data_IF_173130574618
#
_entry.id   IF_173130574618
#
_cell.length_a   1.000
_cell.length_b   1.000
_cell.length_c   1.000
_cell.angle_alpha   90.00
_cell.angle_beta   90.00
_cell.angle_gamma   90.00
#
_symmetry.space_group_name_H-M   'P 1'
#
loop_
_entity.id
_entity.type
_entity.pdbx_description
1 polymer ?
#
# COMPACT_ATOMS: atom_id res chain seq x y z
N UNK A 1 1.55 20.02 -17.61
CA UNK A 1 1.51 18.77 -16.77
C UNK A 1 1.98 18.15 -17.19
N UNK A 2 2.75 17.11 -16.30
CA UNK A 2 3.89 16.00 -16.70
C UNK A 2 3.59 14.46 -17.30
N UNK A 3 4.04 13.65 -17.92
CA UNK A 3 3.80 12.76 -18.35
C UNK A 3 4.71 11.62 -17.81
N UNK A 4 4.99 12.08 -17.21
CA UNK A 4 6.26 10.74 -16.45
C UNK A 4 6.46 11.38 -14.89
N UNK A 5 6.30 10.31 -14.05
CA UNK A 5 6.62 10.68 -12.38
C UNK A 5 6.70 9.80 -11.83
N UNK A 6 8.03 9.87 -10.91
CA UNK A 6 8.77 8.93 -10.06
C UNK A 6 8.04 9.31 -8.85
N UNK A 7 8.05 8.10 -8.22
CA UNK A 7 7.26 8.56 -6.82
C UNK A 7 8.40 7.48 -6.08
N UNK A 8 8.99 8.12 -4.78
CA UNK A 8 10.00 7.21 -3.89
C UNK A 8 9.45 7.54 -2.84
N UNK A 9 9.69 6.38 -2.29
CA UNK A 9 9.58 6.59 -0.27
C UNK A 9 10.86 5.61 0.26
N UNK A 10 11.46 5.80 1.23
CA UNK A 10 12.30 5.18 2.41
C UNK A 10 12.19 5.79 3.59
N UNK A 11 12.95 4.61 4.46
CA UNK A 11 12.88 4.78 5.45
C UNK A 11 13.55 3.48 6.43
N UNK A 12 14.35 3.97 7.83
CA UNK A 12 14.56 3.00 8.76
C UNK A 12 13.22 2.52 9.85
N UNK A 13 13.23 1.38 9.84
CA UNK A 13 12.16 1.28 11.21
C UNK A 13 12.10 1.23 12.39
N UNK A 14 13.29 0.74 12.22
CA UNK A 14 13.75 0.52 14.25
C UNK A 14 14.09 1.20 15.34
N UNK A 15 14.80 2.58 15.07
CA UNK A 15 15.22 3.21 15.86
C UNK A 15 13.94 4.09 16.19
N UNK A 16 13.17 4.08 15.32
CA UNK A 16 11.85 5.18 15.32
C UNK A 16 10.68 4.81 15.51
N UNK A 17 10.55 3.22 15.83
CA UNK A 17 9.11 2.90 16.55
C UNK A 17 9.26 3.18 17.96
N UNK A 18 7.84 3.88 18.26
CA UNK A 18 7.60 3.95 19.22
C UNK A 18 8.20 3.61 20.63
N UNK A 19 7.80 2.10 20.49
CA UNK A 19 8.43 0.98 21.13
C UNK A 19 9.74 -0.02 20.70
N UNK A 20 10.43 0.76 20.72
CA UNK A 20 12.55 -0.27 20.36
C UNK A 20 12.85 -0.25 21.59
N UNK A 21 12.95 0.53 22.32
CA UNK A 21 13.39 0.53 23.89
C UNK A 21 12.28 -0.77 24.33
N UNK A 22 11.37 -0.62 24.58
CA UNK A 22 10.95 -1.31 25.08
C UNK A 22 10.65 -2.98 24.64
N UNK A 23 10.72 -3.07 23.07
CA UNK A 23 11.26 -4.14 22.24
C UNK A 23 12.79 -4.70 23.35
N UNK A 24 13.89 -4.22 23.12
CA UNK A 24 15.24 -4.24 23.85
C UNK A 24 14.85 -5.06 25.16
N UNK A 25 14.55 -4.04 25.84
CA UNK A 25 13.98 -4.77 27.55
C UNK A 25 13.54 -5.99 27.39
N UNK A 26 12.39 -6.09 26.46
CA UNK A 26 11.85 -7.40 26.78
C UNK A 26 12.21 -8.76 25.91
N UNK A 27 13.22 -8.16 25.43
CA UNK A 27 14.15 -9.01 24.24
C UNK A 27 13.47 -10.02 23.22
N UNK A 28 12.72 -8.88 22.69
CA UNK A 28 11.74 -9.29 21.93
C UNK A 28 12.41 -9.02 20.26
N UNK A 29 11.93 -9.76 19.11
CA UNK A 29 12.81 -9.59 17.63
C UNK A 29 12.56 -8.18 17.46
N UNK A 30 13.77 -7.57 17.08
CA UNK A 30 13.57 -6.01 16.47
C UNK A 30 14.59 -6.01 14.83
N UNK A 31 14.16 -5.96 13.68
CA UNK A 31 15.02 -5.82 12.86
C UNK A 31 15.50 -3.91 12.97
N UNK A 32 15.98 -3.85 13.60
CA UNK A 32 16.63 -2.39 13.51
C UNK A 32 17.55 -1.59 12.44
N UNK A 33 17.92 -2.56 11.81
CA UNK A 33 18.90 -2.41 11.01
C UNK A 33 18.04 -2.52 9.56
N UNK A 34 16.56 -2.62 9.44
CA UNK A 34 15.99 -2.83 8.25
C UNK A 34 15.31 -1.58 8.01
N UNK A 35 16.43 -1.27 6.64
CA UNK A 35 16.24 -0.22 5.65
C UNK A 35 15.38 -0.29 4.38
N UNK A 36 13.89 0.15 4.52
CA UNK A 36 13.05 0.15 3.40
C UNK A 36 12.85 0.84 2.60
N UNK A 37 12.60 0.66 1.38
CA UNK A 37 12.22 1.57 0.11
C UNK A 37 11.51 1.33 -0.76
N UNK A 38 10.77 2.05 -1.75
CA UNK A 38 9.93 1.65 -2.73
C UNK A 38 10.70 2.94 -3.93
N UNK A 39 10.10 2.43 -5.27
CA UNK A 39 10.26 3.47 -6.41
C UNK A 39 9.00 3.57 -7.42
N UNK A 40 8.19 3.82 -7.96
CA UNK A 40 7.06 3.76 -8.40
C UNK A 40 7.17 4.41 -9.68
N UNK A 41 7.37 4.33 -11.01
CA UNK A 41 6.99 4.70 -12.05
C UNK A 41 5.82 4.86 -12.66
N UNK A 42 5.26 6.30 -12.50
CA UNK A 42 3.80 6.11 -13.43
C UNK A 42 4.28 7.03 -14.83
N UNK A 43 3.73 6.65 -15.16
CA UNK A 43 3.68 7.41 -16.51
C UNK A 43 1.64 7.30 -17.24
N UNK A 44 1.98 8.28 -18.32
CA UNK A 44 0.71 8.08 -19.36
C UNK A 44 0.55 6.47 -19.46
N UNK A 45 -1.31 6.45 -20.01
CA UNK A 45 -1.18 5.31 -20.10
C UNK A 45 -0.51 4.79 -21.68
N UNK A 46 0.24 3.71 -21.06
CA UNK A 46 0.81 2.49 -22.53
C UNK A 46 0.07 1.60 -23.08
N UNK A 47 -1.17 1.47 -22.23
CA UNK A 47 -1.97 0.28 -23.22
C UNK A 47 -1.38 -0.77 -22.38
N UNK A 48 -0.68 -0.79 -21.89
CA UNK A 48 -0.16 -2.38 -21.19
C UNK A 48 0.19 -2.40 -19.98
N UNK A 49 0.74 -1.80 -19.27
CA UNK A 49 0.87 -1.42 -17.72
C UNK A 49 -0.35 -1.21 -17.04
N UNK A 50 -0.06 -1.94 -15.58
CA UNK A 50 -1.81 -1.43 -14.81
C UNK A 50 -2.16 0.02 -14.74
N UNK A 51 -3.12 0.18 -14.78
CA UNK A 51 -4.05 1.49 -14.73
C UNK A 51 -4.10 1.60 -13.07
N UNK A 52 -3.92 2.67 -12.72
CA UNK A 52 -4.99 3.52 -11.50
C UNK A 52 -6.03 4.07 -11.59
N UNK A 53 -7.30 3.77 -10.76
CA UNK A 53 -8.04 4.05 -11.02
C UNK A 53 -8.49 5.46 -10.51
N UNK A 54 -8.46 6.59 -11.05
CA UNK A 54 -8.43 7.56 -10.33
C UNK A 54 -9.85 8.15 -9.63
N UNK A 55 -10.86 7.41 -10.45
CA UNK A 55 -12.34 7.82 -9.57
C UNK A 55 -12.64 6.70 -8.13
N UNK A 56 -11.78 6.29 -7.96
CA UNK A 56 -11.73 5.29 -7.10
C UNK A 56 -10.62 5.24 -5.81
N UNK A 57 -10.47 6.17 -5.21
CA UNK A 57 -9.64 6.35 -4.12
C UNK A 57 -10.65 6.52 -2.87
N UNK A 58 -9.80 6.44 -2.27
CA UNK A 58 -9.90 6.26 -0.52
C UNK A 58 -9.47 7.71 0.31
N UNK A 59 -10.01 8.09 0.98
CA UNK A 59 -9.43 8.93 1.90
C UNK A 59 -9.78 8.82 3.52
N UNK A 60 -9.09 9.24 4.49
CA UNK A 60 -9.54 8.77 5.66
C UNK A 60 -8.56 10.61 6.26
N UNK A 61 -9.81 10.80 7.04
CA UNK A 61 -9.17 12.20 7.44
C UNK A 61 -9.36 11.99 9.51
N UNK A 62 -8.35 12.84 10.33
CA UNK A 62 -7.99 12.07 11.70
C UNK A 62 -9.53 13.67 11.98
N UNK A 63 -10.56 12.74 12.95
CA UNK A 63 -11.14 13.38 13.28
C UNK A 63 -13.40 13.04 12.80
N UNK A 64 -12.84 11.86 11.97
CA UNK A 64 -13.87 11.65 11.22
C UNK A 64 -14.41 10.03 12.02
N UNK A 65 -13.55 9.79 13.26
CA UNK A 65 -13.87 8.93 14.18
C UNK A 65 -12.26 7.84 13.67
N UNK A 66 -11.82 7.67 14.73
CA UNK A 66 -10.20 6.94 14.94
C UNK A 66 -10.59 5.45 15.35
N UNK A 67 -11.48 4.91 15.60
CA UNK A 67 -12.08 3.30 15.77
C UNK A 67 -11.62 2.63 13.94
N UNK A 68 -11.01 1.70 14.09
CA UNK A 68 -10.32 0.95 12.85
C UNK A 68 -11.21 0.70 11.96
N UNK A 69 -12.58 0.45 12.38
CA UNK A 69 -13.30 0.09 11.19
C UNK A 69 -13.96 1.28 10.72
N UNK A 70 -13.90 2.28 10.97
CA UNK A 70 -14.13 3.64 10.54
C UNK A 70 -12.82 3.89 9.61
N UNK A 71 -11.71 3.42 9.56
CA UNK A 71 -10.85 4.05 8.95
C UNK A 71 -10.74 2.78 7.27
N UNK A 72 -10.79 1.59 8.16
CA UNK A 72 -11.26 0.56 6.94
C UNK A 72 -12.34 0.94 6.04
N UNK A 73 -13.56 1.60 6.85
CA UNK A 73 -14.91 1.65 5.93
C UNK A 73 -14.55 3.17 4.95
N UNK A 74 -13.78 4.12 5.38
CA UNK A 74 -13.13 5.28 4.50
C UNK A 74 -12.45 4.91 3.46
N UNK A 75 -11.72 3.69 3.55
CA UNK A 75 -10.75 3.50 2.73
C UNK A 75 -11.01 2.25 1.78
N UNK A 76 -11.94 1.77 2.11
CA UNK A 76 -12.43 0.35 1.09
C UNK A 76 -14.07 0.68 0.63
N UNK A 77 -14.77 0.64 1.50
CA UNK A 77 -16.35 0.95 1.13
C UNK A 77 -16.64 1.95 0.59
N UNK A 78 -16.43 2.90 1.00
CA UNK A 78 -16.36 4.47 1.02
C UNK A 78 -16.36 4.92 -0.86
N UNK A 79 -14.59 4.73 -1.45
CA UNK A 79 -14.60 4.70 -2.58
C UNK A 79 -15.03 3.42 -3.42
N UNK A 80 -15.39 2.89 -2.98
CA UNK A 80 -16.32 1.84 -4.10
C UNK A 80 -17.84 2.04 -4.22
N UNK A 81 -18.34 2.20 -2.96
CA UNK A 81 -20.03 2.62 -3.08
C UNK A 81 -20.06 4.20 -4.07
N UNK A 82 -19.02 4.79 -3.92
CA UNK A 82 -18.99 5.85 -5.22
C UNK A 82 -18.96 5.51 -6.72
N UNK A 83 -18.31 4.13 -7.00
CA UNK A 83 -18.58 3.70 -7.87
C UNK A 83 -19.38 2.43 -8.32
N UNK A 84 -20.32 2.25 -7.36
CA UNK A 84 -20.99 1.42 -7.26
C UNK A 84 -20.50 -0.55 -7.14
N UNK A 85 -19.15 -0.53 -7.03
CA UNK A 85 -18.51 -1.67 -6.53
C UNK A 85 -18.77 -2.23 -5.10
N UNK A 86 -18.75 -3.92 -5.25
CA UNK A 86 -19.02 -4.60 -3.91
C UNK A 86 -17.32 -4.68 -3.62
N UNK A 87 -17.27 -5.26 -2.31
CA UNK A 87 -15.70 -5.66 -1.68
C UNK A 87 -15.17 -7.05 -2.48
N UNK A 88 -16.09 -7.74 -2.67
CA UNK A 88 -16.18 -8.85 -3.81
C UNK A 88 -15.31 -8.44 -5.42
N UNK A 89 -15.96 -7.58 -5.46
CA UNK A 89 -15.09 -7.46 -6.97
C UNK A 89 -13.78 -6.82 -7.06
N UNK A 90 -13.18 -6.32 -6.14
CA UNK A 90 -11.38 -6.33 -6.07
C UNK A 90 -10.94 -8.04 -5.77
N UNK A 91 -10.17 -8.24 -7.06
CA UNK A 91 -9.28 -9.39 -6.78
C UNK A 91 -8.45 -9.65 -5.43
N UNK A 92 -7.47 -8.68 -5.39
CA UNK A 92 -6.65 -8.37 -4.11
C UNK A 92 -6.94 -7.31 -3.17
N UNK A 93 -6.32 -7.51 -2.16
CA UNK A 93 -6.35 -6.32 -0.79
C UNK A 93 -5.05 -6.08 -0.29
N UNK A 94 -4.40 -5.22 -0.66
CA UNK A 94 -2.90 -4.91 0.06
C UNK A 94 -2.73 -3.43 1.22
N UNK A 95 -3.34 -3.89 2.52
CA UNK A 95 -3.41 -3.85 3.47
C UNK A 95 -2.02 -3.11 4.21
N UNK A 96 -1.77 -3.12 5.71
CA UNK A 96 -0.73 -3.27 5.98
C UNK A 96 -0.23 -4.53 6.17
N UNK A 97 1.07 -4.37 5.68
CA UNK A 97 1.75 -5.92 5.24
C UNK A 97 2.93 -5.95 6.51
N UNK A 98 3.08 -6.10 7.66
CA UNK A 98 3.67 -5.52 8.81
C UNK A 98 3.85 -6.64 9.32
N UNK A 99 5.65 -7.36 9.21
CA UNK A 99 6.06 -8.72 9.77
C UNK A 99 5.10 -9.42 11.31
N UNK A 100 4.30 -10.47 11.30
CA UNK A 100 3.59 -10.90 12.35
C UNK A 100 4.46 -11.31 13.25
N UNK A 101 5.56 -11.98 13.20
CA UNK A 101 7.08 -12.32 13.49
C UNK A 101 7.67 -11.27 15.15
N UNK A 102 7.77 -10.02 13.89
CA UNK A 102 7.64 -9.24 15.17
C UNK A 102 6.27 -8.13 15.67
N UNK A 103 5.27 -8.11 14.95
CA UNK A 103 3.94 -7.65 15.73
C UNK A 103 3.42 -8.38 16.94
N UNK A 104 3.73 -9.88 16.98
CA UNK A 104 2.66 -10.67 17.71
C UNK A 104 3.65 -10.35 19.29
N UNK A 105 4.70 -10.73 19.08
CA UNK A 105 5.54 -10.33 20.34
C UNK A 105 5.55 -9.35 20.80
N UNK A 106 5.19 -8.34 20.62
CA UNK A 106 4.91 -6.74 20.60
C UNK A 106 3.50 -6.73 20.75
N UNK A 107 2.78 -7.54 21.08
CA UNK A 107 1.28 -7.76 21.50
C UNK A 107 0.43 -6.58 20.74
N UNK A 108 0.49 -6.34 19.19
CA UNK A 108 0.09 -6.16 18.39
C UNK A 108 -0.89 -7.17 17.40
N UNK A 109 0.00 -8.42 17.56
CA UNK A 109 -1.03 -9.64 17.64
C UNK A 109 -0.32 -9.84 15.59
N UNK A 110 -1.18 -10.45 14.74
CA UNK A 110 -0.98 -10.20 13.33
C UNK A 110 -1.63 -9.30 12.58
N UNK A 111 -1.45 -8.42 12.32
CA UNK A 111 -1.41 -6.89 11.81
C UNK A 111 -2.17 -7.20 10.44
N UNK A 112 -1.56 -7.98 9.29
CA UNK A 112 -1.83 -8.30 7.73
C UNK A 112 -2.96 -9.13 8.13
N UNK A 113 -3.43 -10.42 8.67
CA UNK A 113 -4.83 -10.52 9.08
C UNK A 113 -5.73 -10.20 9.60
N UNK A 114 -5.54 -9.08 10.81
CA UNK A 114 -6.24 -8.23 11.68
C UNK A 114 -7.54 -7.35 10.50
N UNK A 115 -6.40 -6.77 9.28
CA UNK A 115 -6.55 -6.10 8.05
C UNK A 115 -7.47 -6.66 7.05
N UNK A 116 -7.40 -7.98 6.83
CA UNK A 116 -8.12 -8.83 6.23
C UNK A 116 -9.39 -9.31 6.43
N UNK A 117 -9.48 -9.65 7.99
CA UNK A 117 -10.52 -10.08 8.97
C UNK A 117 -11.66 -8.60 9.07
N UNK A 118 -11.23 -7.77 8.84
CA UNK A 118 -11.71 -6.01 9.18
C UNK A 118 -12.48 -5.99 7.96
N UNK A 119 -11.71 -5.78 6.80
CA UNK A 119 -12.37 -6.02 5.61
C UNK A 119 -13.55 -6.88 5.23
N UNK A 120 -13.29 -8.15 5.44
CA UNK A 120 -14.58 -9.12 5.57
C UNK A 120 -15.58 -8.95 6.14
N UNK A 121 -15.18 -8.79 7.45
CA UNK A 121 -16.45 -8.59 8.34
C UNK A 121 -17.14 -6.95 7.65
N UNK A 122 -16.53 -6.01 6.82
CA UNK A 122 -17.64 -5.20 6.19
C UNK A 122 -18.08 -5.55 4.99
N UNK A 123 -17.63 -6.72 4.67
CA UNK A 123 -18.58 -7.31 3.25
C UNK A 123 -19.36 -8.27 4.06
N UNK A 124 -19.80 -8.68 5.27
CA UNK A 124 -20.58 -9.27 6.02
C UNK A 124 -21.53 -8.62 6.15
N UNK A 125 -21.31 -7.37 7.13
CA UNK A 125 -22.19 -6.17 7.21
C UNK A 125 -22.90 -5.61 6.28
N UNK A 126 -22.12 -5.47 4.97
CA UNK A 126 -22.66 -5.16 3.66
C UNK A 126 -23.71 -6.08 3.30
N UNK A 127 -24.20 -7.63 3.29
CA UNK A 127 -24.51 -8.65 2.82
C UNK A 127 -23.87 -9.18 1.67
N UNK A 128 -22.98 -8.66 1.32
CA UNK A 128 -21.87 -9.01 0.23
C UNK A 128 -20.96 -10.55 0.28
N UNK A 129 -20.82 -10.90 1.78
CA UNK A 129 -20.09 -11.97 2.13
C UNK A 129 -21.03 -12.62 3.37
N UNK A 130 -21.23 -14.32 3.35
CA UNK A 130 -21.76 -14.89 4.29
C UNK A 130 -20.56 -14.84 5.35
N UNK A 131 -21.17 -14.65 6.65
CA UNK A 131 -20.14 -14.80 8.37
C UNK A 131 -19.80 -16.17 8.02
N UNK A 132 -20.19 -17.11 7.59
CA UNK A 132 -19.13 -18.27 7.17
C UNK A 132 -18.24 -18.76 6.19
N UNK A 133 -18.57 -17.63 4.69
CA UNK A 133 -17.10 -17.75 3.94
C UNK A 133 -16.37 -16.40 4.45
N UNK A 134 -16.22 -15.92 5.23
CA UNK A 134 -14.71 -14.96 5.83
C UNK A 134 -13.42 -15.62 5.49
N UNK A 135 -13.23 -16.88 6.02
CA UNK A 135 -11.77 -17.25 6.05
C UNK A 135 -11.47 -17.44 4.19
N UNK A 136 -12.85 -18.16 3.56
CA UNK A 136 -12.62 -17.94 2.04
C UNK A 136 -12.47 -16.90 1.33
N UNK A 137 -12.95 -15.62 1.70
CA UNK A 137 -12.56 -14.32 1.27
C UNK A 137 -11.08 -13.84 1.95
N UNK A 138 -10.78 -14.31 2.58
CA UNK A 138 -9.09 -13.50 3.55
C UNK A 138 -8.31 -14.63 2.58
N UNK A 139 -8.53 -15.82 2.28
CA UNK A 139 -8.07 -17.29 1.08
C UNK A 139 -7.75 -16.46 -0.36
N UNK A 140 -9.18 -15.60 -0.63
CA UNK A 140 -9.34 -15.52 -2.14
C UNK A 140 -8.67 -14.10 -2.53
N UNK A 141 -8.80 -13.30 -1.27
CA UNK A 141 -8.06 -11.93 -1.44
C UNK A 141 -7.92 -10.78 -0.79
N UNK A 142 -7.12 -11.84 -0.37
CA UNK A 142 -5.53 -11.55 0.83
C UNK A 142 -4.55 -11.70 0.43
N UNK A 143 -3.59 -11.75 0.86
CA UNK A 143 -1.77 -11.13 0.35
C UNK A 143 -1.20 -12.63 1.11
N UNK A 144 -0.62 -13.75 0.88
CA UNK A 144 0.22 -14.97 1.90
C UNK A 144 1.23 -14.35 1.93
N UNK A 145 1.65 -12.94 1.71
CA UNK A 145 3.04 -12.51 2.55
C UNK A 145 2.58 -11.48 3.41
N UNK A 146 4.38 -10.80 3.80
CA UNK A 146 4.35 -9.54 4.40
C UNK A 146 5.62 -9.13 4.11
N UNK A 147 6.03 -7.43 4.59
CA UNK A 147 7.12 -7.32 4.73
C UNK A 147 8.18 -7.30 5.43
N UNK A 148 9.70 -8.04 5.55
CA UNK A 148 10.25 -8.08 6.23
C UNK A 148 10.34 -7.40 7.89
N UNK A 149 9.59 -6.38 7.55
CA UNK A 149 9.95 -4.71 8.84
C UNK A 149 8.41 -4.89 9.40
N UNK A 150 8.60 -4.07 10.37
CA UNK A 150 7.56 -2.83 10.98
C UNK A 150 7.33 -1.81 10.59
N UNK A 151 6.23 -0.75 10.60
CA UNK A 151 6.52 0.26 10.30
C UNK A 151 5.35 0.87 9.39
N UNK A 152 5.97 2.27 8.63
CA UNK A 152 4.91 2.47 7.92
C UNK A 152 4.85 2.16 6.20
N UNK A 153 6.00 2.30 6.66
CA UNK A 153 6.43 1.62 4.68
C UNK A 153 5.83 -0.21 3.90
N UNK A 154 5.46 -0.67 5.51
CA UNK A 154 4.83 -1.95 4.93
C UNK A 154 3.06 -1.78 4.59
N UNK A 155 2.88 -0.50 4.42
CA UNK A 155 1.42 0.19 4.30
C UNK A 155 1.06 -0.29 2.83
N UNK A 156 0.78 -1.71 2.38
CA UNK A 156 0.14 -1.29 1.00
C UNK A 156 0.99 -1.82 -0.32
N UNK A 157 2.33 -0.99 -0.29
CA UNK A 157 3.51 -0.59 -1.06
C UNK A 157 4.27 -2.15 -1.45
N UNK A 158 4.19 -3.09 -0.50
CA UNK A 158 5.24 -4.36 -0.62
C UNK A 158 4.75 -5.01 -2.13
N UNK A 159 3.68 -4.86 -2.04
CA UNK A 159 2.97 -5.84 -2.82
C UNK A 159 2.51 -5.23 -4.19
N UNK A 160 2.92 -3.94 -4.55
CA UNK A 160 3.38 -3.16 -5.78
C UNK A 160 3.67 -3.54 -7.13
N UNK A 161 5.05 -4.24 -6.78
CA UNK A 161 5.78 -4.80 -7.92
C UNK A 161 5.60 -6.12 -8.58
N UNK A 162 4.96 -7.09 -7.45
CA UNK A 162 4.27 -8.54 -7.32
C UNK A 162 3.14 -8.40 -8.34
N UNK A 163 2.00 -7.85 -7.81
CA UNK A 163 0.45 -7.26 -8.03
C UNK A 163 1.20 -6.64 -9.73
N UNK A 164 1.72 -6.09 -9.72
CA UNK A 164 2.06 -5.62 -11.81
C UNK A 164 2.76 -7.06 -12.78
N UNK A 165 3.03 -7.73 -11.94
CA UNK A 165 3.81 -9.02 -12.57
C UNK A 165 2.79 -9.74 -12.69
N UNK A 166 1.67 -10.08 -11.60
CA UNK A 166 0.46 -10.75 -11.63
C UNK A 166 -0.34 -10.19 -12.54
N UNK A 167 -1.04 -8.80 -12.69
CA UNK A 167 -1.42 -8.20 -13.99
C UNK A 167 -1.25 -8.58 -15.34
N UNK A 168 -0.05 -8.70 -15.16
CA UNK A 168 0.37 -8.60 -16.59
C UNK A 168 0.64 -10.13 -17.54
N UNK A 169 0.46 -11.17 -16.16
CA UNK A 169 0.44 -12.26 -16.46
C UNK A 169 -1.28 -12.77 -16.21
N UNK A 170 -2.16 -11.84 -16.47
CA UNK A 170 -3.52 -12.19 -16.53
C UNK A 170 -4.18 -13.04 -15.20
N UNK A 171 -3.49 -13.42 -14.16
CA UNK A 171 -3.35 -13.37 -12.96
C UNK A 171 -4.48 -12.96 -12.15
N UNK A 172 -4.53 -11.22 -12.09
CA UNK A 172 -5.06 -10.86 -10.74
C UNK A 172 -5.73 -9.63 -12.05
N UNK A 173 -6.65 -9.14 -11.81
CA UNK A 173 -7.84 -8.07 -12.59
C UNK A 173 -7.41 -7.05 -11.91
N UNK A 174 -8.05 -6.72 -10.68
CA UNK A 174 -8.06 -5.65 -9.62
C UNK A 174 -7.13 -5.61 -8.71
N UNK A 175 -6.45 -4.51 -8.12
CA UNK A 175 -5.76 -4.65 -6.71
C UNK A 175 -6.32 -3.44 -5.60
N UNK A 176 -6.79 -3.44 -4.29
CA UNK A 176 -6.71 -2.43 -4.02
C UNK A 176 -5.06 -2.36 -2.87
N UNK A 177 -4.85 -1.14 -3.30
CA UNK A 177 -3.51 -0.64 -2.40
C UNK A 177 -4.27 0.62 -1.37
N UNK A 178 -3.80 0.02 0.05
CA UNK A 178 -4.38 0.84 1.47
C UNK A 178 -3.19 1.64 2.30
N UNK A 179 -3.19 2.23 2.20
CA UNK A 179 -1.87 2.96 3.11
C UNK A 179 -2.44 3.41 4.06
N UNK A 180 -2.81 2.79 5.31
CA UNK A 180 -2.96 3.03 6.25
C UNK A 180 -2.21 4.26 7.85
N UNK A 181 -1.92 5.38 7.85
CA UNK A 181 -1.35 6.20 8.29
C UNK A 181 -1.11 6.34 9.93
N UNK A 182 -0.11 6.69 10.27
CA UNK A 182 -0.08 6.86 11.81
C UNK A 182 -1.47 7.83 12.51
N UNK A 183 -2.18 7.29 13.08
CA UNK A 183 -2.91 7.87 14.21
C UNK A 183 -2.39 8.72 15.01
N UNK A 184 -1.48 8.20 15.46
CA UNK A 184 -0.61 9.73 16.16
C UNK A 184 -0.41 10.63 15.85
N UNK A 185 0.20 10.82 14.90
CA UNK A 185 0.74 11.71 14.02
C UNK A 185 -0.34 12.38 13.38
N UNK A 186 -1.72 11.82 13.03
CA UNK A 186 -2.98 12.58 12.66
C UNK A 186 -3.57 13.06 13.84
N UNK A 187 -3.52 12.58 15.02
CA UNK A 187 -4.09 13.10 16.31
C UNK A 187 -3.09 14.56 16.35
N UNK A 188 -1.94 14.85 16.18
CA UNK A 188 -0.86 16.06 16.52
C UNK A 188 -1.39 16.77 15.45
N UNK A 189 -1.71 16.53 13.85
CA UNK A 189 -1.25 17.87 13.34
C UNK A 189 -2.73 18.06 12.49
N UNK A 190 -3.94 17.19 12.96
CA UNK A 190 -4.93 17.14 12.30
C UNK A 190 -5.24 16.75 10.52
N UNK A 191 -4.09 16.28 10.02
CA UNK A 191 -3.72 16.15 8.89
C UNK A 191 -4.36 14.42 8.41
N UNK A 192 -4.42 14.38 7.08
CA UNK A 192 -4.72 13.33 6.76
C UNK A 192 -4.06 12.35 7.07
N UNK A 193 -4.83 10.87 7.22
CA UNK A 193 -4.17 9.38 8.41
C UNK A 193 -4.42 8.70 7.10
N UNK A 194 -5.01 8.44 5.94
CA UNK A 194 -4.45 6.99 5.37
C UNK A 194 -5.38 7.64 4.08
N UNK A 195 -4.51 6.65 2.98
CA UNK A 195 -5.39 6.93 1.58
C UNK A 195 -5.21 5.48 0.74
N UNK A 196 -6.53 4.80 -0.34
CA UNK A 196 -6.16 3.78 -0.89
C UNK A 196 -6.20 4.20 -2.12
N UNK A 197 -6.18 3.18 -3.84
CA UNK A 197 -6.18 3.29 -4.68
C UNK A 197 -6.58 2.12 -5.38
N UNK A 198 -7.47 2.10 -6.57
CA UNK A 198 -7.39 0.93 -7.30
C UNK A 198 -6.70 0.90 -8.16
N UNK A 199 -5.75 -0.23 -8.16
CA UNK A 199 -5.36 -0.39 -9.71
C UNK A 199 -6.05 -1.63 -10.27
N UNK A 200 -5.62 -1.40 -11.82
CA UNK A 200 -6.46 -2.45 -12.22
C UNK A 200 -5.67 -3.08 -13.72
N UNK A 201 -5.69 -4.33 -14.22
CA UNK A 201 -4.95 -4.97 -15.41
C UNK A 201 -5.60 -3.75 -16.74
N UNK A 202 -4.25 -3.88 -17.55
CA UNK A 202 -4.90 -2.85 -18.91
C UNK A 202 -5.77 -3.57 -19.57
N UNK A 203 -6.81 -2.96 -20.30
CA UNK A 203 -7.46 -3.70 -20.95
C UNK A 203 -6.88 -3.50 -22.71
N UNK A 204 -6.05 -2.92 -22.78
CA UNK A 204 -4.86 -2.51 -24.40
C UNK A 204 -6.01 -1.45 -24.97
N UNK A 205 -7.11 -1.11 -24.44
CA UNK A 205 -7.89 0.22 -25.14
C UNK A 205 -7.71 1.52 -24.81
N UNK A 206 -6.21 1.97 -23.91
CA UNK A 206 -6.07 3.63 -23.77
C UNK A 206 -5.10 3.54 -24.61
N UNK A 207 -4.64 5.40 -24.94
CA UNK A 207 -4.14 5.98 -26.21
C UNK A 207 -3.07 4.90 -26.76
N UNK A 208 -2.93 4.54 -28.10
CA UNK A 208 -2.04 5.01 -29.43
C UNK A 208 -1.24 5.86 -29.14
N UNK A 209 -0.06 6.05 -27.97
CA UNK A 209 1.03 6.68 -28.12
C UNK A 209 1.71 6.12 -29.16
N UNK A 210 2.51 6.73 -30.09
CA UNK A 210 3.44 5.94 -30.97
C UNK A 210 4.65 5.73 -29.82
N UNK A 211 5.18 4.63 -30.00
CA UNK A 211 6.09 4.07 -29.64
C UNK A 211 7.60 5.52 -28.97
N UNK A 212 7.17 5.84 -28.03
CA UNK A 212 8.35 6.86 -27.27
C UNK A 212 9.07 5.50 -26.47
N UNK A 213 9.53 5.35 -27.01
CA UNK A 213 10.53 3.88 -26.73
C UNK A 213 11.26 4.20 -25.69
N UNK A 214 10.59 3.59 -23.88
CA UNK A 214 11.78 3.85 -22.77
C UNK A 214 12.84 4.10 -23.08
N UNK A 215 13.60 4.77 -23.05
CA UNK A 215 14.92 5.09 -23.09
C UNK A 215 15.58 4.67 -21.42
N UNK A 216 15.83 3.25 -21.79
CA UNK A 216 16.53 3.02 -20.21
C UNK A 216 17.63 3.80 -20.30
N UNK A 217 18.88 3.85 -21.25
CA UNK A 217 19.90 4.51 -21.15
C UNK A 217 19.20 6.33 -20.05
N UNK A 218 18.80 6.75 -20.82
CA UNK A 218 17.97 8.38 -20.10
C UNK A 218 17.69 8.08 -18.15
N UNK A 219 16.62 6.95 -18.23
CA UNK A 219 16.51 7.08 -16.88
C UNK A 219 17.45 6.39 -15.79
N UNK A 220 18.66 5.83 -16.43
CA UNK A 220 19.65 5.66 -15.69
C UNK A 220 20.71 6.62 -15.40
N UNK A 221 20.80 7.74 -16.84
CA UNK A 221 21.47 8.98 -16.30
C UNK A 221 20.71 10.15 -15.32
N UNK A 222 19.51 9.91 -15.79
CA UNK A 222 18.59 10.72 -14.42
C UNK A 222 18.42 10.19 -13.17
N UNK A 223 18.82 8.70 -12.92
CA UNK A 223 18.61 8.37 -11.58
C UNK A 223 20.29 8.65 -11.20
N UNK A 224 20.94 8.65 -11.57
CA UNK A 224 22.56 9.09 -11.67
C UNK A 224 22.54 10.21 -11.22
N UNK A 225 22.13 11.27 -11.70
CA UNK A 225 22.22 12.49 -11.66
C UNK A 225 21.26 12.97 -10.30
N UNK A 226 20.00 12.21 -10.27
CA UNK A 226 19.76 12.28 -8.80
C UNK A 226 20.54 11.88 -7.79
N UNK A 227 21.02 10.81 -7.50
CA UNK A 227 22.33 10.30 -6.61
C UNK A 227 22.95 11.33 -6.51
N UNK A 228 23.72 11.48 -7.72
CA UNK A 228 24.96 12.77 -7.61
C UNK A 228 24.39 14.19 -7.13
N UNK A 229 23.61 14.45 -7.18
CA UNK A 229 22.87 15.81 -6.39
C UNK A 229 22.44 15.50 -5.34
N UNK A 230 21.71 14.46 -5.05
CA UNK A 230 22.02 14.08 -3.17
C UNK A 230 22.93 13.59 -2.36
N UNK A 231 23.93 13.40 -3.29
CA UNK A 231 25.17 13.02 -2.48
C UNK A 231 26.03 14.46 -2.10
N UNK A 232 25.80 15.55 -2.92
CA UNK A 232 26.62 16.78 -3.24
C UNK A 232 25.71 17.39 -2.02
N UNK A 233 24.56 17.62 -1.76
CA UNK A 233 24.01 18.29 -1.02
C UNK A 233 24.32 17.78 0.57
N UNK A 234 24.34 16.48 0.62
CA UNK A 234 25.04 15.77 1.92
C UNK A 234 26.46 16.24 2.43
N UNK A 235 27.07 16.53 1.25
CA UNK A 235 29.00 16.87 1.53
C UNK A 235 28.68 18.27 2.08
N UNK A 236 27.91 19.43 1.45
CA UNK A 236 27.72 20.84 2.06
C UNK A 236 27.04 21.02 2.97
N UNK A 237 26.99 20.55 4.02
CA UNK A 237 26.67 20.32 5.58
C UNK A 237 27.62 20.32 6.12
#
# INVERSE_FOLDING_TARGET
TFKTVVVTAGGCTAKLGMNGKDHVKKGLPILEDAVAGFSVLITEDDGVSPQIRNDIVGRHTVGTGSAPQNVISSLVTDPLDRVGMKITDIDKYSPELQNPDITKPAGAGDVPESNFKMIAALGVKRGEIERAGINDFIKKHGLTGWAPTQGHIPSGVPYIGQMRDEMLAGKTKTAMIIGKGSLFLGRLTNLFDGASFVVQANDGKGSKQEESGFDEAKVKSMIGEAMRSFAQGMLSE
#
